data_IF_849065149902
#
_entry.id   IF_849065149902
#
_cell.length_a   1.000
_cell.length_b   1.000
_cell.length_c   1.000
_cell.angle_alpha   90.00
_cell.angle_beta   90.00
_cell.angle_gamma   90.00
#
_symmetry.space_group_name_H-M   'P 1'
#
loop_
_entity.id
_entity.type
_entity.pdbx_description
1 polymer ?
#
# COMPACT_ATOMS: atom_id res chain seq x y z
N UNK A 1 14.41 -7.20 -0.22
CA UNK A 1 15.48 -6.85 -0.92
C UNK A 1 15.51 -5.83 -1.06
N UNK A 2 15.24 -4.72 -0.32
CA UNK A 2 15.64 -3.53 -0.69
C UNK A 2 16.64 -2.96 0.64
N UNK A 3 17.20 -2.12 -0.12
CA UNK A 3 18.59 -1.60 -0.01
C UNK A 3 19.80 -1.84 1.12
N UNK A 4 21.15 -2.86 -0.23
CA UNK A 4 22.13 -2.27 0.04
C UNK A 4 22.64 -0.49 -0.17
N UNK A 5 22.48 0.00 1.33
CA UNK A 5 22.53 1.42 1.17
C UNK A 5 24.44 1.11 0.91
N UNK A 6 24.65 1.51 -0.64
CA UNK A 6 25.79 1.68 -1.27
C UNK A 6 26.14 3.01 -0.78
N UNK A 7 27.04 2.93 -0.01
CA UNK A 7 27.97 4.73 1.34
C UNK A 7 28.48 5.33 0.35
N UNK A 8 28.78 5.05 -1.48
CA UNK A 8 29.56 5.70 -1.91
C UNK A 8 29.17 5.15 -3.92
N UNK A 9 28.29 6.19 -4.00
CA UNK A 9 28.08 6.86 -6.07
C UNK A 9 27.34 7.94 -5.87
N UNK A 10 27.90 8.82 -7.01
CA UNK A 10 27.21 9.86 -7.05
C UNK A 10 26.08 8.96 -8.19
N UNK A 11 25.73 7.72 -8.53
CA UNK A 11 24.75 6.77 -9.42
C UNK A 11 23.97 6.82 -8.76
N UNK A 12 23.75 6.51 -7.38
CA UNK A 12 21.90 6.68 -6.24
C UNK A 12 21.41 8.39 -7.48
N UNK A 13 22.16 9.33 -7.82
CA UNK A 13 21.16 10.19 -8.58
C UNK A 13 20.83 10.44 -9.50
N UNK A 14 21.26 8.88 -10.32
CA UNK A 14 20.66 8.34 -12.13
C UNK A 14 19.55 7.95 -12.22
N UNK A 15 19.63 7.04 -11.30
CA UNK A 15 18.07 5.65 -10.75
C UNK A 15 17.12 6.48 -10.54
N UNK A 16 16.02 6.13 -10.39
CA UNK A 16 14.55 6.36 -10.66
C UNK A 16 14.13 4.93 -9.70
N UNK A 17 13.39 4.72 -8.89
CA UNK A 17 12.51 4.20 -8.33
C UNK A 17 11.10 3.89 -8.78
N UNK A 18 10.60 4.81 -9.14
CA UNK A 18 9.09 4.66 -9.66
C UNK A 18 8.54 5.91 -10.76
N UNK A 19 7.63 6.50 -11.36
CA UNK A 19 7.25 7.60 -11.83
C UNK A 19 6.68 8.63 -10.88
N UNK A 20 6.37 8.75 -9.46
CA UNK A 20 6.19 9.41 -8.42
C UNK A 20 7.81 9.95 -8.18
N UNK A 21 8.55 9.56 -8.15
CA UNK A 21 9.77 9.76 -7.77
C UNK A 21 10.75 10.52 -9.12
N UNK A 22 10.11 10.55 -10.14
CA UNK A 22 11.17 11.05 -11.77
C UNK A 22 9.88 11.97 -11.56
N UNK A 23 8.69 12.33 -11.34
CA UNK A 23 7.72 13.85 -11.30
C UNK A 23 8.31 14.44 -10.22
N UNK A 24 9.15 13.79 -9.47
CA UNK A 24 9.75 14.95 -8.24
C UNK A 24 10.98 15.15 -8.38
N UNK A 25 11.60 14.31 -9.09
CA UNK A 25 12.92 15.32 -9.88
C UNK A 25 13.09 16.00 -10.80
N UNK A 26 11.98 16.18 -12.16
CA UNK A 26 11.90 16.57 -12.92
C UNK A 26 11.32 18.28 -12.63
N UNK A 27 10.32 18.12 -11.92
CA UNK A 27 9.65 19.60 -11.53
C UNK A 27 10.81 20.66 -10.97
N UNK A 28 11.66 20.74 -11.20
CA UNK A 28 12.51 21.87 -10.94
C UNK A 28 13.17 22.03 -12.28
N UNK A 29 13.68 21.17 -13.64
CA UNK A 29 14.51 21.15 -14.12
C UNK A 29 13.92 22.18 -15.33
N UNK A 30 14.70 23.22 -15.86
CA UNK A 30 14.76 24.37 -16.68
C UNK A 30 15.23 23.84 -18.12
N UNK A 31 15.01 23.61 -19.28
CA UNK A 31 15.16 23.22 -20.53
C UNK A 31 16.14 24.74 -20.81
N UNK A 32 17.47 24.26 -21.53
CA UNK A 32 17.68 25.34 -22.25
C UNK A 32 17.69 25.56 -24.00
N UNK A 33 18.04 26.44 -24.39
CA UNK A 33 17.87 26.54 -25.64
C UNK A 33 19.21 25.58 -26.49
N UNK A 34 18.39 24.41 -27.36
CA UNK A 34 19.24 23.76 -27.81
C UNK A 34 19.00 22.20 -27.00
N UNK A 35 18.68 22.21 -26.07
CA UNK A 35 18.23 20.96 -25.04
C UNK A 35 16.92 20.38 -25.89
N UNK A 36 16.78 18.93 -25.75
CA UNK A 36 15.86 17.92 -26.48
C UNK A 36 15.34 17.67 -25.46
N UNK A 37 14.42 16.78 -25.18
CA UNK A 37 13.96 15.80 -24.61
C UNK A 37 14.23 14.12 -25.43
N UNK A 38 14.94 13.16 -25.03
CA UNK A 38 15.35 11.77 -25.54
C UNK A 38 14.92 11.07 -24.33
N UNK A 39 14.04 10.26 -24.41
CA UNK A 39 14.01 8.66 -23.96
C UNK A 39 14.94 7.54 -24.93
N UNK A 40 16.01 7.24 -23.92
CA UNK A 40 16.52 5.96 -24.41
C UNK A 40 15.79 4.33 -23.92
N UNK A 41 16.17 3.15 -24.56
CA UNK A 41 16.03 1.84 -24.04
C UNK A 41 17.53 1.20 -24.85
N UNK A 42 17.10 0.02 -23.77
CA UNK A 42 18.35 -0.86 -23.91
C UNK A 42 17.34 -1.99 -24.17
N UNK A 43 18.00 -2.31 -25.78
CA UNK A 43 17.24 -3.68 -26.15
C UNK A 43 17.74 -4.64 -25.57
N UNK A 44 16.32 -5.55 -24.93
CA UNK A 44 16.81 -6.96 -23.91
C UNK A 44 17.60 -6.98 -22.74
N UNK A 45 17.69 -5.43 -22.22
CA UNK A 45 18.58 -5.50 -21.22
C UNK A 45 18.66 -6.99 -20.37
N UNK A 46 18.06 -7.79 -20.02
CA UNK A 46 18.58 -8.92 -19.14
C UNK A 46 19.41 -9.88 -19.88
N UNK A 47 19.22 -10.50 -21.30
CA UNK A 47 19.94 -11.44 -21.49
C UNK A 47 21.11 -10.55 -22.06
N UNK A 48 21.06 -9.29 -22.27
CA UNK A 48 22.25 -9.00 -22.73
C UNK A 48 22.98 -8.27 -21.74
N UNK A 49 23.32 -8.33 -20.68
CA UNK A 49 24.11 -8.39 -19.44
C UNK A 49 25.10 -9.06 -19.39
N UNK A 50 26.45 -8.82 -19.10
CA UNK A 50 28.07 -9.45 -19.15
C UNK A 50 27.77 -9.82 -17.93
N UNK A 51 27.85 -10.87 -17.73
CA UNK A 51 27.79 -11.55 -15.79
C UNK A 51 29.10 -11.69 -15.17
N UNK A 52 30.39 -12.22 -16.23
CA UNK A 52 31.67 -12.33 -15.74
C UNK A 52 32.08 -10.66 -15.14
N UNK A 53 32.12 -9.87 -16.09
CA UNK A 53 32.64 -8.15 -16.10
C UNK A 53 31.51 -7.56 -14.88
N UNK A 54 30.35 -8.33 -14.37
CA UNK A 54 29.62 -7.76 -13.53
C UNK A 54 29.64 -8.68 -12.12
N UNK A 55 30.22 -9.39 -11.97
CA UNK A 55 30.49 -10.26 -11.02
C UNK A 55 32.21 -9.54 -10.45
N UNK A 56 32.83 -9.20 -11.39
CA UNK A 56 34.29 -8.32 -11.32
C UNK A 56 33.64 -6.55 -9.79
N UNK A 57 32.80 -6.21 -11.05
CA UNK A 57 32.70 -4.88 -10.31
C UNK A 57 32.18 -4.81 -9.10
N UNK A 58 31.26 -6.17 -9.16
CA UNK A 58 30.39 -6.60 -7.29
C UNK A 58 31.08 -6.66 -6.26
N UNK A 59 32.68 -7.41 -6.54
CA UNK A 59 33.66 -7.88 -6.01
C UNK A 59 33.83 -6.45 -5.36
N UNK A 60 34.51 -5.81 -6.79
CA UNK A 60 35.51 -4.61 -6.08
C UNK A 60 34.74 -3.55 -5.28
N UNK A 61 33.45 -3.54 -5.71
CA UNK A 61 32.38 -3.34 -4.42
C UNK A 61 32.26 -3.51 -3.22
N UNK A 62 32.77 -4.87 -2.92
CA UNK A 62 31.93 -5.40 -2.04
C UNK A 62 33.47 -5.64 -0.80
N UNK A 63 34.96 -5.34 -1.50
CA UNK A 63 36.23 -5.13 -1.26
C UNK A 63 36.30 -3.85 -0.97
N UNK A 64 36.15 -2.55 -1.45
CA UNK A 64 35.90 -1.15 -0.92
C UNK A 64 34.56 -1.15 -0.08
N UNK A 65 34.01 -1.57 0.16
CA UNK A 65 33.04 -1.73 1.68
C UNK A 65 34.02 -2.35 3.05
N UNK A 66 35.08 -2.60 2.61
CA UNK A 66 35.67 -3.09 3.77
C UNK A 66 35.31 -4.43 4.05
N UNK A 67 34.79 -5.59 3.49
CA UNK A 67 34.14 -6.33 3.79
C UNK A 67 35.47 -7.73 3.87
N UNK A 68 35.28 -8.59 4.90
CA UNK A 68 36.38 -9.99 4.66
C UNK A 68 36.18 -10.71 3.71
N UNK A 69 37.28 -10.68 3.27
CA UNK A 69 38.07 -11.40 1.96
C UNK A 69 36.98 -12.55 1.10
N UNK A 70 36.91 -13.91 2.70
CA UNK A 70 36.24 -14.84 2.50
C UNK A 70 34.67 -14.76 2.04
N UNK A 71 34.03 -14.05 2.79
CA UNK A 71 32.68 -13.23 2.70
C UNK A 71 32.40 -12.79 1.32
N UNK A 72 33.36 -12.11 0.70
CA UNK A 72 33.32 -11.80 -0.33
C UNK A 72 33.88 -12.74 -1.87
N UNK A 73 34.38 -13.73 -1.87
CA UNK A 73 34.73 -15.07 -2.24
C UNK A 73 33.28 -15.69 -2.50
N UNK A 74 32.48 -15.89 -1.03
CA UNK A 74 31.54 -16.86 -0.91
C UNK A 74 30.60 -16.32 -1.53
N UNK A 75 30.04 -15.03 -1.58
CA UNK A 75 29.14 -14.26 -1.89
C UNK A 75 28.95 -14.57 -3.68
N UNK A 76 30.38 -14.05 -4.12
CA UNK A 76 30.73 -13.82 -5.43
C UNK A 76 30.09 -15.10 -6.51
N UNK A 77 30.94 -16.03 -5.70
CA UNK A 77 30.61 -17.83 -6.18
C UNK A 77 29.37 -18.00 -5.87
N UNK A 78 28.75 -18.51 -4.99
CA UNK A 78 27.00 -17.96 -4.96
C UNK A 78 26.02 -17.39 -6.13
N UNK A 79 26.73 -16.18 -6.33
CA UNK A 79 26.06 -15.41 -7.19
C UNK A 79 26.28 -15.50 -8.36
N UNK A 80 27.56 -16.25 -8.84
CA UNK A 80 28.04 -17.21 -10.44
C UNK A 80 27.12 -18.59 -10.59
N UNK A 81 27.23 -19.13 -9.37
CA UNK A 81 26.34 -20.38 -9.52
C UNK A 81 24.85 -20.18 -9.54
N UNK A 82 24.36 -18.91 -9.08
CA UNK A 82 22.50 -18.39 -9.20
C UNK A 82 22.75 -18.09 -10.53
N UNK A 83 23.43 -17.26 -11.18
CA UNK A 83 23.86 -17.04 -12.31
C UNK A 83 23.53 -17.69 -13.68
N UNK A 84 24.61 -19.13 -13.30
CA UNK A 84 25.61 -20.01 -14.48
C UNK A 84 23.88 -21.31 -14.75
N UNK A 85 22.96 -20.94 -13.59
CA UNK A 85 22.35 -21.96 -13.39
C UNK A 85 20.92 -21.48 -14.33
N UNK A 86 20.89 -20.76 -15.05
CA UNK A 86 19.57 -20.31 -16.26
C UNK A 86 18.96 -21.66 -16.68
N UNK A 87 18.42 -22.30 -16.53
CA UNK A 87 17.87 -23.40 -17.65
C UNK A 87 16.24 -23.19 -17.44
N UNK A 88 15.59 -23.44 -18.58
CA UNK A 88 14.33 -23.68 -18.48
C UNK A 88 13.66 -24.92 -19.91
N UNK A 89 11.78 -24.98 -20.07
CA UNK A 89 11.63 -25.87 -20.63
C UNK A 89 11.06 -25.18 -21.33
N UNK A 90 11.33 -25.27 -22.57
CA UNK A 90 10.25 -24.55 -23.84
C UNK A 90 10.06 -26.15 -25.06
N UNK A 91 8.41 -26.06 -25.14
CA UNK A 91 8.37 -27.20 -26.40
C UNK A 91 8.34 -28.31 -26.04
N UNK A 92 8.62 -28.54 -24.65
CA UNK A 92 9.53 -30.23 -24.47
C UNK A 92 10.86 -30.60 -24.17
N UNK A 93 11.65 -29.26 -24.76
CA UNK A 93 13.25 -29.54 -24.78
C UNK A 93 13.59 -28.30 -23.58
N UNK A 94 14.91 -28.68 -23.44
CA UNK A 94 15.36 -27.60 -21.92
C UNK A 94 16.70 -27.40 -22.91
N UNK A 95 16.48 -25.63 -22.31
CA UNK A 95 17.45 -24.96 -23.23
C UNK A 95 18.08 -24.50 -21.40
N UNK A 96 19.30 -23.93 -21.98
CA UNK A 96 20.30 -23.24 -21.11
C UNK A 96 20.95 -22.01 -21.79
N UNK A 97 20.74 -20.76 -20.79
CA UNK A 97 20.89 -19.88 -21.16
C UNK A 97 22.54 -19.34 -21.21
N UNK A 98 23.51 -18.93 -21.84
CA UNK A 98 24.79 -19.01 -21.74
C UNK A 98 24.93 -17.59 -21.76
N UNK A 99 24.21 -16.31 -22.10
CA UNK A 99 24.49 -15.55 -21.81
C UNK A 99 22.97 -14.49 -21.49
N UNK A 100 23.56 -13.17 -20.22
CA UNK A 100 22.57 -12.77 -19.99
C UNK A 100 22.19 -12.83 -18.75
N UNK A 101 21.16 -12.38 -18.17
CA UNK A 101 20.26 -12.86 -17.08
C UNK A 101 18.82 -13.75 -17.42
N UNK A 102 18.04 -14.52 -16.59
CA UNK A 102 17.16 -15.03 -16.80
C UNK A 102 16.17 -13.96 -16.21
N UNK A 103 14.63 -13.68 -17.19
CA UNK A 103 13.89 -12.62 -16.98
C UNK A 103 13.17 -13.95 -15.66
N UNK A 104 12.84 -13.35 -14.11
CA UNK A 104 11.90 -13.60 -13.65
C UNK A 104 12.88 -14.60 -12.21
N UNK A 105 14.36 -14.34 -12.63
CA UNK A 105 15.10 -14.65 -11.31
C UNK A 105 15.69 -13.52 -10.58
N UNK A 106 15.42 -14.02 -9.09
CA UNK A 106 15.16 -12.57 -8.37
C UNK A 106 16.64 -11.94 -8.14
N UNK A 107 17.80 -12.46 -8.98
CA UNK A 107 19.22 -11.84 -8.69
C UNK A 107 18.88 -10.93 -9.70
N UNK A 108 18.18 -11.33 -11.17
CA UNK A 108 18.39 -10.61 -12.35
C UNK A 108 18.55 -9.01 -12.01
N UNK A 109 17.13 -8.97 -11.61
CA UNK A 109 16.68 -6.90 -11.73
C UNK A 109 18.11 -6.55 -10.81
N UNK A 110 18.86 -6.90 -9.92
CA UNK A 110 20.02 -6.80 -9.09
C UNK A 110 21.08 -6.66 -9.79
N UNK A 111 21.45 -7.22 -10.57
CA UNK A 111 23.12 -7.92 -11.60
C UNK A 111 22.51 -6.82 -12.80
N UNK A 112 21.23 -6.75 -13.41
CA UNK A 112 21.20 -6.06 -14.56
C UNK A 112 21.36 -4.54 -14.09
N UNK A 113 20.63 -4.13 -13.00
CA UNK A 113 21.11 -2.62 -12.11
C UNK A 113 22.34 -2.61 -11.91
N UNK A 114 22.77 -3.44 -11.42
CA UNK A 114 24.60 -2.76 -10.74
C UNK A 114 25.44 -2.90 -12.30
N UNK A 115 25.21 -3.97 -13.22
CA UNK A 115 25.83 -3.37 -14.34
C UNK A 115 25.78 -2.22 -15.18
N UNK A 116 24.51 -1.46 -15.24
CA UNK A 116 24.31 -0.73 -15.60
C UNK A 116 24.11 0.63 -14.56
N UNK A 117 24.86 0.67 -13.26
CA UNK A 117 25.39 1.36 -13.17
C UNK A 117 27.30 1.27 -12.96
N UNK A 118 27.66 0.14 -13.21
CA UNK A 118 29.07 0.61 -13.79
C UNK A 118 29.35 1.11 -15.12
N UNK A 119 28.22 0.81 -16.35
CA UNK A 119 28.57 1.14 -17.16
C UNK A 119 28.09 2.45 -17.57
N UNK A 120 27.12 3.25 -16.99
CA UNK A 120 26.64 4.78 -16.72
C UNK A 120 27.73 5.58 -15.58
N UNK A 121 28.50 4.86 -15.22
CA UNK A 121 30.03 5.30 -14.67
C UNK A 121 31.21 5.80 -15.26
N UNK A 122 30.94 4.20 -16.01
CA UNK A 122 32.23 4.49 -16.88
C UNK A 122 32.28 5.38 -18.27
N UNK A 123 30.92 5.14 -18.80
CA UNK A 123 30.85 6.29 -20.03
C UNK A 123 30.47 8.11 -19.20
N UNK A 124 30.47 8.37 -18.09
CA UNK A 124 30.42 9.48 -17.62
C UNK A 124 31.50 9.66 -17.63
N UNK A 125 32.55 9.20 -17.32
CA UNK A 125 34.12 9.30 -17.14
C UNK A 125 34.90 9.75 -18.24
N UNK A 126 34.29 8.50 -19.59
CA UNK A 126 35.11 8.42 -20.58
C UNK A 126 34.68 9.17 -21.81
N UNK A 127 33.63 9.99 -21.91
CA UNK A 127 33.12 10.70 -22.69
C UNK A 127 33.02 11.86 -22.20
N UNK A 128 33.92 12.46 -23.36
CA UNK A 128 33.75 14.10 -23.57
C UNK A 128 32.01 14.85 -23.01
N UNK A 129 31.20 13.80 -23.73
CA UNK A 129 29.60 14.77 -23.02
C UNK A 129 29.03 13.47 -22.48
N UNK A 130 28.04 13.71 -21.28
CA UNK A 130 26.95 12.86 -20.80
C UNK A 130 26.00 14.29 -20.38
N UNK A 131 24.70 13.76 -20.86
CA UNK A 131 23.50 14.54 -20.53
C UNK A 131 23.35 15.10 -19.21
N UNK A 132 23.13 16.13 -18.73
CA UNK A 132 23.04 16.83 -17.85
C UNK A 132 21.90 16.40 -16.80
N UNK A 133 20.92 15.93 -17.41
CA UNK A 133 19.44 14.90 -16.76
C UNK A 133 19.80 13.89 -17.36
N UNK A 134 20.07 12.35 -16.72
CA UNK A 134 19.97 11.24 -16.88
C UNK A 134 19.25 10.41 -15.97
N UNK A 135 18.50 9.68 -16.04
CA UNK A 135 17.05 8.90 -15.42
C UNK A 135 16.40 7.75 -15.65
N UNK A 136 17.41 6.77 -15.19
CA UNK A 136 17.25 5.19 -15.91
C UNK A 136 16.33 4.48 -14.54
N UNK A 137 15.34 3.98 -15.21
CA UNK A 137 14.00 3.02 -14.51
C UNK A 137 14.53 1.69 -15.25
N UNK A 138 15.26 0.98 -14.91
CA UNK A 138 15.72 -0.61 -15.44
C UNK A 138 16.13 -0.38 -16.64
N UNK A 139 15.25 -0.56 -17.95
CA UNK A 139 15.70 -0.07 -19.02
C UNK A 139 15.62 1.00 -19.79
N UNK A 140 14.34 1.04 -19.61
CA UNK A 140 14.31 2.59 -19.95
C UNK A 140 14.84 3.99 -19.11
N UNK A 141 15.49 4.73 -19.74
CA UNK A 141 16.21 6.17 -19.58
C UNK A 141 15.64 7.56 -20.00
N UNK A 142 15.44 8.10 -19.50
CA UNK A 142 15.39 9.50 -19.47
C UNK A 142 16.25 10.66 -19.56
N UNK A 143 16.22 11.23 -20.26
CA UNK A 143 17.69 12.21 -20.54
C UNK A 143 17.38 13.50 -21.31
N UNK A 144 17.66 14.52 -20.72
CA UNK A 144 18.09 15.89 -21.49
C UNK A 144 19.16 15.79 -21.89
N UNK A 145 19.07 16.07 -23.64
CA UNK A 145 20.22 16.55 -24.36
C UNK A 145 20.25 17.53 -25.60
N UNK A 146 21.97 17.63 -25.53
CA UNK A 146 21.84 19.19 -25.95
C UNK A 146 22.60 18.92 -27.38
N UNK A 147 22.01 19.15 -28.24
CA UNK A 147 21.99 18.52 -29.63
C UNK A 147 23.32 20.10 -30.24
N UNK A 148 23.39 20.83 -29.33
CA UNK A 148 24.35 21.54 -29.93
C UNK A 148 26.04 20.82 -29.47
N UNK A 149 26.05 20.25 -29.12
CA UNK A 149 27.16 20.08 -28.59
C UNK A 149 27.79 18.87 -29.49
N UNK A 150 26.76 17.63 -29.16
CA UNK A 150 27.21 16.38 -29.82
C UNK A 150 25.85 16.03 -31.27
N UNK A 151 26.10 15.25 -32.04
CA UNK A 151 24.82 14.89 -33.04
C UNK A 151 24.48 13.56 -32.06
N UNK A 152 22.98 13.11 -31.56
CA UNK A 152 22.59 12.05 -30.82
C UNK A 152 22.92 10.77 -31.53
N UNK A 153 22.76 10.91 -32.73
CA UNK A 153 23.41 9.51 -33.49
C UNK A 153 24.65 9.33 -33.50
N UNK A 154 26.00 9.87 -32.64
CA UNK A 154 26.76 9.45 -32.54
C UNK A 154 27.30 9.68 -31.32
N UNK A 155 26.47 9.89 -30.44
CA UNK A 155 26.62 9.53 -29.21
C UNK A 155 25.93 8.24 -28.46
N UNK A 156 24.76 8.10 -29.76
CA UNK A 156 24.29 6.53 -29.52
C UNK A 156 25.41 5.83 -30.07
N UNK A 157 25.83 5.93 -30.73
CA UNK A 157 27.03 4.64 -31.58
C UNK A 157 28.16 5.07 -30.86
N UNK A 158 28.66 5.99 -30.10
CA UNK A 158 29.31 5.49 -28.61
C UNK A 158 29.17 4.78 -27.90
N UNK A 159 28.05 4.84 -27.24
CA UNK A 159 27.17 4.06 -26.32
C UNK A 159 27.17 2.44 -27.12
N UNK A 160 26.78 2.34 -28.18
CA UNK A 160 27.08 0.72 -28.70
C UNK A 160 28.30 0.55 -28.73
N UNK A 161 29.18 1.36 -28.91
CA UNK A 161 30.68 0.82 -29.27
C UNK A 161 31.16 0.35 -28.05
N UNK A 162 30.83 1.31 -26.52
CA UNK A 162 31.34 1.01 -25.28
C UNK A 162 30.80 -0.08 -25.04
N UNK A 163 30.38 -1.03 -25.22
CA UNK A 163 29.52 -2.63 -24.99
C UNK A 163 28.49 -3.37 -25.62
N UNK A 164 29.81 -4.05 -26.77
CA UNK A 164 28.85 -4.99 -27.89
C UNK A 164 27.81 -5.04 -27.66
N UNK A 165 27.68 -5.99 -26.28
CA UNK A 165 26.34 -6.86 -25.64
C UNK A 165 25.10 -5.81 -25.77
N UNK A 166 25.27 -4.45 -25.50
CA UNK A 166 24.34 -4.06 -24.54
C UNK A 166 24.14 -2.35 -25.47
N UNK A 167 22.67 -2.79 -26.73
CA UNK A 167 22.63 -1.55 -27.44
C UNK A 167 21.46 -1.09 -27.09
N UNK A 168 21.80 0.53 -27.35
CA UNK A 168 20.58 1.59 -27.42
C UNK A 168 20.35 1.56 -27.94
N UNK A 169 18.70 2.42 -28.29
CA UNK A 169 17.99 2.95 -28.97
C UNK A 169 17.51 3.95 -28.53
N UNK A 170 16.75 4.97 -29.12
CA UNK A 170 16.30 6.78 -29.01
C UNK A 170 15.10 6.66 -29.56
N UNK A 171 14.26 7.55 -28.71
CA UNK A 171 12.66 8.03 -28.92
C UNK A 171 13.02 9.49 -28.73
N UNK A 172 13.32 10.59 -29.41
CA UNK A 172 13.21 12.20 -29.58
C UNK A 172 11.52 12.57 -29.31
N UNK A 173 11.44 13.28 -28.30
CA UNK A 173 10.49 14.13 -27.80
C UNK A 173 9.62 15.16 -29.28
N UNK A 174 8.45 14.74 -29.98
CA UNK A 174 7.80 14.94 -30.73
C UNK A 174 6.80 16.48 -30.31
N UNK A 175 6.66 17.41 -31.03
CA UNK A 175 5.87 17.99 -30.61
C UNK A 175 6.16 19.15 -28.89
N UNK A 176 7.41 19.16 -28.61
CA UNK A 176 7.60 19.00 -27.27
C UNK A 176 6.87 18.25 -25.91
N UNK A 177 7.03 17.02 -26.58
CA UNK A 177 5.78 15.96 -25.53
C UNK A 177 7.05 14.16 -25.82
N UNK A 178 6.97 13.85 -24.70
CA UNK A 178 8.06 12.58 -24.78
C UNK A 178 7.31 11.61 -23.76
N UNK A 179 6.40 10.55 -24.07
CA UNK A 179 5.99 9.77 -22.84
C UNK A 179 7.33 9.00 -22.18
N UNK A 180 7.15 8.33 -20.86
CA UNK A 180 8.35 7.79 -20.27
C UNK A 180 7.81 7.48 -19.20
N UNK A 181 7.54 6.23 -19.18
CA UNK A 181 7.13 4.87 -18.23
C UNK A 181 5.31 5.33 -18.09
N UNK A 182 5.12 6.01 -17.16
CA UNK A 182 3.22 6.16 -16.75
C UNK A 182 3.17 7.30 -17.33
N UNK A 183 3.60 8.25 -17.87
CA UNK A 183 3.92 9.38 -17.86
C UNK A 183 3.97 10.09 -18.88
N UNK A 184 3.45 11.43 -19.52
CA UNK A 184 3.80 11.97 -20.62
C UNK A 184 4.19 13.53 -19.81
N UNK A 185 5.55 13.60 -20.26
CA UNK A 185 6.83 14.89 -20.07
C UNK A 185 6.25 15.92 -21.61
N UNK A 186 6.09 16.81 -20.51
CA UNK A 186 5.39 17.63 -22.15
C UNK A 186 5.87 19.46 -21.40
N UNK A 187 7.07 20.03 -22.84
CA UNK A 187 7.45 21.42 -22.20
C UNK A 187 6.40 21.77 -23.04
N UNK A 188 5.94 22.86 -22.06
CA UNK A 188 4.54 23.99 -22.09
C UNK A 188 3.94 23.88 -23.35
N UNK A 189 3.52 23.11 -23.78
CA UNK A 189 2.49 23.55 -25.22
C UNK A 189 1.19 22.01 -24.88
N UNK A 190 0.20 22.18 -25.73
CA UNK A 190 -1.14 21.88 -25.08
C UNK A 190 -1.82 20.55 -25.59
N UNK A 191 -0.72 19.51 -26.21
CA UNK A 191 -1.58 17.91 -26.92
C UNK A 191 -1.01 17.14 -25.98
N UNK A 192 -1.68 16.23 -26.18
CA UNK A 192 -1.63 14.47 -25.21
C UNK A 192 -1.64 13.25 -26.61
N UNK A 193 -0.96 12.66 -26.41
CA UNK A 193 -1.21 11.50 -27.29
C UNK A 193 -1.69 10.24 -27.20
N UNK A 194 -2.70 9.75 -27.99
CA UNK A 194 -4.06 8.95 -27.65
C UNK A 194 -3.44 7.44 -27.98
N UNK A 195 -2.97 7.08 -26.45
CA UNK A 195 -2.33 5.63 -26.51
C UNK A 195 -1.93 5.06 -25.25
N UNK A 196 -3.66 4.60 -24.84
CA UNK A 196 -3.91 3.60 -24.22
C UNK A 196 -5.10 2.53 -24.91
N UNK A 197 -4.95 1.37 -24.56
CA UNK A 197 -5.54 0.58 -25.21
C UNK A 197 -7.46 0.45 -24.67
N UNK A 198 -7.56 1.59 -23.02
CA UNK A 198 -8.54 1.93 -22.79
C UNK A 198 -9.42 0.83 -22.35
N UNK A 199 -8.92 -0.54 -22.09
CA UNK A 199 -9.59 -1.79 -21.64
C UNK A 199 -9.02 -1.97 -20.28
N UNK A 200 -10.15 -1.84 -19.29
CA UNK A 200 -9.44 -2.82 -17.81
C UNK A 200 -11.01 -3.96 -17.64
N UNK A 201 -10.51 -4.43 -16.90
CA UNK A 201 -11.00 -5.89 -16.29
C UNK A 201 -12.43 -5.60 -16.12
N UNK A 202 -13.63 -5.91 -17.37
CA UNK A 202 -14.97 -5.40 -17.46
C UNK A 202 -15.74 -6.05 -16.01
N UNK A 203 -16.85 -5.14 -15.65
CA UNK A 203 -17.46 -5.48 -14.84
C UNK A 203 -18.44 -6.75 -14.77
N UNK A 204 -18.75 -7.39 -15.82
CA UNK A 204 -19.53 -8.15 -15.81
C UNK A 204 -18.75 -9.47 -15.69
N UNK A 205 -16.90 -9.60 -15.80
CA UNK A 205 -16.29 -10.61 -15.62
C UNK A 205 -15.88 -11.17 -14.04
N UNK A 206 -15.93 -12.12 -14.23
CA UNK A 206 -15.97 -13.31 -13.19
C UNK A 206 -14.68 -12.78 -12.06
N UNK A 207 -13.84 -12.01 -12.12
CA UNK A 207 -12.75 -11.64 -11.32
C UNK A 207 -13.29 -10.89 -9.85
N UNK A 208 -12.60 -10.76 -8.84
CA UNK A 208 -12.69 -10.30 -7.44
C UNK A 208 -12.92 -8.90 -7.79
N UNK A 209 -13.56 -8.56 -7.08
CA UNK A 209 -14.36 -6.50 -7.19
C UNK A 209 -12.92 -5.89 -6.49
N UNK A 210 -11.92 -6.52 -5.78
CA UNK A 210 -10.63 -5.99 -5.65
C UNK A 210 -9.87 -5.46 -6.88
N UNK A 211 -9.70 -6.56 -7.30
CA UNK A 211 -8.92 -6.76 -8.50
C UNK A 211 -9.25 -5.94 -9.81
N UNK A 212 -11.01 -5.73 -9.76
CA UNK A 212 -11.36 -4.88 -10.66
C UNK A 212 -11.07 -3.56 -10.18
N UNK A 213 -11.81 -3.14 -9.40
CA UNK A 213 -11.06 -2.10 -8.61
C UNK A 213 -9.58 -0.98 -8.40
N UNK A 214 -8.74 -2.62 -8.52
CA UNK A 214 -7.35 -1.83 -8.56
C UNK A 214 -6.70 -0.54 -9.49
N UNK A 215 -7.39 -0.61 -10.74
CA UNK A 215 -6.82 0.13 -12.25
C UNK A 215 -7.51 1.42 -11.57
N UNK A 216 -8.70 1.58 -11.28
CA UNK A 216 -9.32 2.70 -10.94
C UNK A 216 -8.95 3.29 -9.66
N UNK A 217 -8.41 3.07 -8.66
CA UNK A 217 -7.91 3.30 -7.68
C UNK A 217 -6.38 3.57 -7.87
N UNK A 218 -5.57 3.22 -8.91
CA UNK A 218 -4.31 3.67 -9.27
C UNK A 218 -4.86 5.00 -10.09
N UNK A 219 -5.12 4.76 -10.88
CA UNK A 219 -5.54 5.89 -11.92
C UNK A 219 -6.31 6.84 -11.23
N UNK A 220 -7.13 7.13 -9.68
CA UNK A 220 -7.65 8.05 -8.78
C UNK A 220 -6.39 8.65 -8.41
N UNK A 221 -5.67 7.64 -8.13
CA UNK A 221 -4.36 8.03 -7.17
C UNK A 221 -3.66 8.79 -7.97
N UNK A 222 -3.44 8.40 -9.36
CA UNK A 222 -2.44 9.35 -10.02
C UNK A 222 -3.07 10.52 -9.99
N UNK A 223 -3.91 10.43 -10.49
CA UNK A 223 -5.53 11.93 -10.25
C UNK A 223 -4.75 12.83 -9.69
N UNK A 224 -4.81 12.59 -8.48
CA UNK A 224 -4.88 13.63 -7.02
C UNK A 224 -3.66 13.94 -6.86
N UNK A 225 -2.23 12.62 -7.14
CA UNK A 225 -1.41 13.10 -6.10
C UNK A 225 0.05 13.80 -7.88
N UNK A 226 -0.14 13.71 -8.59
CA UNK A 226 0.59 14.35 -9.51
C UNK A 226 0.16 15.60 -10.13
N UNK A 227 1.20 16.24 -10.24
CA UNK A 227 0.94 17.66 -10.54
C UNK A 227 0.31 18.08 -11.97
N UNK A 228 -0.86 17.98 -11.89
CA UNK A 228 -1.69 18.28 -13.34
C UNK A 228 -2.19 19.61 -12.70
N UNK A 229 -2.45 20.55 -13.83
CA UNK A 229 -2.72 21.91 -14.21
C UNK A 229 -4.51 21.66 -13.66
N UNK A 230 -4.90 23.19 -13.52
CA UNK A 230 -6.29 22.83 -13.18
C UNK A 230 -7.40 22.02 -14.19
N UNK A 231 -6.31 22.70 -15.50
CA UNK A 231 -7.43 23.11 -16.78
C UNK A 231 -7.31 21.38 -16.87
N UNK A 232 -6.64 20.43 -17.11
CA UNK A 232 -5.96 19.37 -17.61
C UNK A 232 -6.56 18.41 -16.03
N UNK A 233 -7.02 18.87 -15.14
CA UNK A 233 -7.62 17.85 -14.36
C UNK A 233 -8.75 17.37 -14.46
N UNK A 234 -10.12 18.48 -14.69
CA UNK A 234 -11.24 17.90 -15.34
C UNK A 234 -10.62 16.92 -16.49
N UNK A 235 -10.51 17.28 -17.49
CA UNK A 235 -10.24 16.76 -18.94
C UNK A 235 -9.84 14.96 -18.30
N UNK A 236 -9.02 14.74 -17.58
CA UNK A 236 -8.00 13.29 -17.01
C UNK A 236 -9.17 12.86 -16.40
N UNK A 237 -10.14 13.48 -15.55
CA UNK A 237 -11.13 12.66 -14.64
C UNK A 237 -12.22 11.97 -15.41
N UNK A 238 -12.48 12.75 -16.97
CA UNK A 238 -13.62 12.80 -17.34
C UNK A 238 -13.22 11.34 -18.21
N UNK A 239 -11.84 11.65 -18.94
CA UNK A 239 -11.22 10.54 -19.46
C UNK A 239 -11.61 8.67 -18.45
N UNK A 240 -10.75 9.10 -17.11
CA UNK A 240 -11.72 8.24 -16.06
C UNK A 240 -12.76 7.26 -16.23
N UNK A 241 -13.58 8.43 -15.83
CA UNK A 241 -15.10 8.63 -16.28
C UNK A 241 -15.87 7.47 -17.49
N UNK A 242 -15.31 7.77 -18.79
CA UNK A 242 -15.55 7.46 -19.98
C UNK A 242 -14.89 6.10 -20.08
N UNK A 243 -13.66 5.44 -19.31
CA UNK A 243 -13.15 4.50 -19.05
C UNK A 243 -14.18 3.43 -18.27
N UNK A 244 -14.32 3.79 -16.95
CA UNK A 244 -15.30 3.27 -16.40
C UNK A 244 -17.05 2.92 -17.01
N UNK A 245 -17.31 3.91 -17.42
CA UNK A 245 -18.53 3.30 -18.64
C UNK A 245 -18.41 2.66 -19.38
N UNK A 246 -17.08 2.83 -20.29
CA UNK A 246 -17.32 1.40 -21.36
C UNK A 246 -16.32 0.30 -20.86
N UNK A 247 -15.87 0.23 -19.58
CA UNK A 247 -16.25 -1.04 -18.96
C UNK A 247 -17.60 -1.97 -18.20
N UNK A 248 -18.40 -0.88 -18.49
CA UNK A 248 -19.60 -1.24 -17.06
C UNK A 248 -19.67 -0.92 -16.21
N UNK A 249 -18.97 -0.03 -15.94
CA UNK A 249 -19.04 0.47 -14.54
C UNK A 249 -19.50 1.65 -14.73
N UNK A 250 -20.51 1.97 -13.11
CA UNK A 250 -20.92 3.27 -13.07
C UNK A 250 -20.54 4.65 -12.60
N UNK A 251 -20.19 5.55 -13.30
CA UNK A 251 -19.74 7.28 -13.05
C UNK A 251 -19.35 7.40 -11.83
N UNK A 252 -20.65 7.21 -10.81
CA UNK A 252 -21.00 7.56 -9.59
C UNK A 252 -19.96 6.78 -8.60
N UNK A 253 -19.25 5.68 -9.38
CA UNK A 253 -18.43 5.14 -8.43
C UNK A 253 -17.22 5.47 -8.54
N UNK A 254 -16.66 5.96 -9.45
CA UNK A 254 -15.30 7.15 -9.85
C UNK A 254 -15.55 8.55 -8.63
N UNK A 255 -16.60 8.92 -8.72
CA UNK A 255 -17.09 10.28 -8.25
C UNK A 255 -16.88 9.72 -6.37
N UNK A 256 -17.14 8.51 -6.01
CA UNK A 256 -17.54 8.16 -4.63
C UNK A 256 -15.64 8.01 -4.16
N UNK A 257 -15.36 7.15 -5.50
CA UNK A 257 -13.38 6.65 -4.99
C UNK A 257 -12.55 8.04 -5.13
N UNK A 258 -13.13 8.90 -6.01
CA UNK A 258 -12.27 10.07 -6.00
C UNK A 258 -12.57 10.62 -4.33
N UNK A 259 -13.72 11.28 -4.12
CA UNK A 259 -13.92 11.93 -2.60
C UNK A 259 -13.36 11.11 -1.72
N UNK A 260 -13.11 10.21 -1.67
CA UNK A 260 -12.46 8.94 -0.58
C UNK A 260 -11.04 9.20 -0.78
N UNK A 261 -10.41 9.02 -1.84
CA UNK A 261 -8.90 9.60 -1.65
C UNK A 261 -8.26 10.59 -1.46
N UNK A 262 -9.22 11.70 -1.99
CA UNK A 262 -8.98 12.95 -1.47
C UNK A 262 -9.00 13.40 0.16
N UNK A 263 -10.24 12.55 0.62
CA UNK A 263 -10.26 12.97 1.78
C UNK A 263 -9.03 12.16 2.89
N UNK A 264 -8.67 10.70 2.63
CA UNK A 264 -7.47 10.37 2.55
C UNK A 264 -5.95 11.32 2.71
N UNK A 265 -5.92 11.89 1.79
CA UNK A 265 -4.78 12.94 1.66
C UNK A 265 -4.92 14.03 2.79
N UNK A 266 -6.11 14.77 2.68
CA UNK A 266 -6.29 15.44 3.49
C UNK A 266 -5.98 14.89 5.04
N UNK A 267 -6.22 13.89 5.31
CA UNK A 267 -6.45 13.57 7.05
C UNK A 267 -4.33 13.25 6.92
N UNK A 268 -4.00 12.64 6.01
CA UNK A 268 -2.40 12.21 6.24
C UNK A 268 -1.59 13.62 6.25
N UNK A 269 -1.92 14.66 5.75
CA UNK A 269 -1.44 15.47 5.31
C UNK A 269 -1.73 16.85 6.93
N UNK A 270 -3.16 16.30 7.64
CA UNK A 270 -3.58 16.86 8.90
C UNK A 270 -2.98 16.08 9.82
N UNK A 271 -2.46 15.06 9.96
CA UNK A 271 -1.92 14.19 11.09
C UNK A 271 -0.39 14.07 11.12
N UNK A 272 -0.06 14.42 12.43
CA UNK A 272 0.99 14.09 13.04
C UNK A 272 1.79 12.57 13.02
N UNK A 273 0.37 11.90 14.00
CA UNK A 273 1.00 10.86 14.14
C UNK A 273 1.58 9.62 12.77
N UNK A 274 2.57 8.74 13.39
CA UNK A 274 3.31 8.13 12.28
C UNK A 274 2.30 6.81 12.74
N UNK A 275 2.46 6.16 11.91
CA UNK A 275 1.30 5.07 11.87
C UNK A 275 2.27 3.63 12.09
N UNK A 276 2.11 2.84 13.67
CA UNK A 276 3.18 1.95 13.38
C UNK A 276 3.01 0.96 12.15
N UNK A 277 3.43 0.11 11.29
CA UNK A 277 3.17 -1.06 10.54
C UNK A 277 3.07 -1.96 11.07
N UNK A 278 1.66 -2.25 11.03
CA UNK A 278 1.30 -4.10 11.31
C UNK A 278 2.37 -4.65 10.73
N UNK A 279 3.20 -5.08 11.66
CA UNK A 279 4.10 -6.80 11.30
C UNK A 279 3.83 -7.77 11.32
N UNK A 280 2.05 -7.87 11.14
CA UNK A 280 1.95 -9.24 11.47
C UNK A 280 1.99 -10.20 9.89
N UNK A 281 2.19 -11.46 10.14
CA UNK A 281 2.38 -12.49 9.03
C UNK A 281 1.30 -13.07 8.29
N UNK A 282 0.92 -12.31 7.09
CA UNK A 282 0.13 -12.95 6.32
C UNK A 282 0.45 -14.18 5.51
N UNK A 283 -0.78 -15.78 5.81
CA UNK A 283 -0.24 -16.39 4.76
C UNK A 283 -1.72 -16.18 2.97
N UNK A 284 -1.43 -16.26 2.38
CA UNK A 284 -2.61 -16.25 0.97
C UNK A 284 -3.11 -17.21 0.82
N UNK A 285 -3.97 -17.26 0.27
CA UNK A 285 -4.98 -18.55 -0.18
C UNK A 285 -5.50 -18.28 -1.61
N UNK A 286 -5.39 -19.37 -2.39
CA UNK A 286 -6.01 -19.30 -3.96
C UNK A 286 -7.10 -18.57 -4.26
N UNK A 287 -7.90 -18.14 -4.75
CA UNK A 287 -8.73 -17.18 -4.58
C UNK A 287 -10.86 -18.31 -5.06
N UNK A 288 -10.99 -19.06 -4.58
CA UNK A 288 -12.11 -20.00 -5.24
C UNK A 288 -13.37 -19.01 -4.26
N UNK A 289 -14.64 -18.98 -5.10
CA UNK A 289 -15.28 -18.09 -4.74
C UNK A 289 -16.41 -18.68 -4.07
N UNK A 290 -16.57 -19.58 -3.90
CA UNK A 290 -17.56 -20.59 -2.66
C UNK A 290 -16.49 -20.92 -1.22
N UNK A 291 -15.27 -21.16 -1.42
CA UNK A 291 -14.83 -21.14 -0.23
C UNK A 291 -13.82 -19.99 0.33
N UNK A 292 -13.22 -19.31 -0.47
CA UNK A 292 -12.67 -18.40 0.24
C UNK A 292 -13.68 -16.94 0.67
N UNK A 293 -14.98 -16.93 0.08
CA UNK A 293 -15.65 -16.12 0.56
C UNK A 293 -16.24 -16.36 1.96
N UNK A 294 -16.40 -17.84 1.97
CA UNK A 294 -16.65 -18.85 3.41
C UNK A 294 -15.78 -18.51 4.65
N UNK A 295 -14.29 -18.30 3.90
CA UNK A 295 -13.75 -17.78 4.99
C UNK A 295 -13.39 -16.72 5.26
N UNK A 296 -13.51 -16.19 4.49
CA UNK A 296 -13.55 -14.76 5.08
C UNK A 296 -14.39 -14.11 6.29
N UNK A 297 -16.08 -14.97 5.87
CA UNK A 297 -16.54 -15.00 7.00
C UNK A 297 -16.31 -16.08 8.24
N UNK A 298 -15.78 -17.33 8.19
CA UNK A 298 -15.57 -17.75 9.27
C UNK A 298 -13.89 -16.97 9.85
N UNK A 299 -13.04 -16.62 9.07
CA UNK A 299 -11.56 -15.90 9.78
C UNK A 299 -12.41 -14.70 10.56
N UNK A 300 -13.70 -13.67 10.06
CA UNK A 300 -14.05 -12.71 10.64
C UNK A 300 -14.75 -12.81 12.59
N UNK A 301 -15.16 -14.39 12.39
CA UNK A 301 -15.13 -14.73 13.36
C UNK A 301 -14.06 -15.58 14.44
N UNK A 302 -13.23 -16.26 13.83
CA UNK A 302 -11.81 -16.44 14.55
C UNK A 302 -11.58 -14.91 15.34
N UNK A 303 -10.89 -14.05 14.66
CA UNK A 303 -10.39 -13.00 15.54
C UNK A 303 -11.45 -12.55 15.95
N UNK A 304 -11.34 -12.62 17.58
CA UNK A 304 -11.79 -12.40 18.54
C UNK A 304 -12.97 -11.72 18.69
N UNK A 305 -13.79 -12.36 18.09
CA UNK A 305 -15.40 -12.01 17.81
C UNK A 305 -16.03 -12.63 19.49
N UNK A 306 -15.45 -11.81 20.48
CA UNK A 306 -15.85 -11.92 22.27
C UNK A 306 -17.72 -11.64 21.86
N UNK A 307 -18.78 -12.24 22.02
CA UNK A 307 -19.90 -12.16 22.14
C UNK A 307 -20.46 -12.74 23.44
N UNK A 308 -21.57 -12.13 24.04
CA UNK A 308 -21.97 -12.05 25.56
C UNK A 308 -22.17 -10.68 25.88
N UNK A 309 -22.13 -11.22 27.43
CA UNK A 309 -22.35 -9.69 28.35
C UNK A 309 -21.27 -9.07 28.69
N UNK A 310 -21.02 -8.10 28.81
CA UNK A 310 -19.93 -6.88 29.23
C UNK A 310 -20.61 -5.92 30.04
N UNK A 311 -19.39 -5.84 30.81
CA UNK A 311 -19.66 -4.63 31.73
C UNK A 311 -18.37 -3.49 31.50
N UNK A 312 -19.05 -2.20 31.58
CA UNK A 312 -18.24 -1.01 30.99
C UNK A 312 -18.15 0.14 32.53
N UNK A 313 -17.27 0.33 32.83
CA UNK A 313 -17.36 1.03 34.24
C UNK A 313 -17.16 2.30 33.94
N UNK A 314 -17.25 3.46 34.47
CA UNK A 314 -17.08 5.06 34.85
C UNK A 314 -15.19 4.74 35.36
N UNK A 315 -14.49 5.47 35.07
CA UNK A 315 -13.28 6.51 35.71
C UNK A 315 -13.54 6.89 36.77
N UNK A 316 -14.51 7.62 36.38
CA UNK A 316 -15.09 8.90 37.88
C UNK A 316 -15.49 8.63 38.35
N UNK A 317 -16.18 7.92 38.22
CA UNK A 317 -17.62 6.84 39.93
C UNK A 317 -17.59 5.53 39.97
N UNK A 318 -18.22 5.32 40.72
CA UNK A 318 -18.34 3.57 41.04
C UNK A 318 -19.64 2.75 40.15
N UNK A 319 -20.34 3.59 39.25
CA UNK A 319 -21.11 3.58 38.25
C UNK A 319 -20.52 2.55 37.17
N UNK A 320 -21.46 0.97 37.39
CA UNK A 320 -20.95 0.30 35.56
C UNK A 320 -22.41 -0.14 34.92
N UNK A 321 -21.81 0.19 33.56
CA UNK A 321 -23.12 -0.62 32.93
C UNK A 321 -23.07 -2.01 32.18
N UNK A 322 -24.03 -2.52 32.12
CA UNK A 322 -24.26 -3.92 31.98
C UNK A 322 -24.73 -4.52 30.53
N UNK A 323 -24.37 -4.48 29.72
CA UNK A 323 -25.39 -4.97 28.35
C UNK A 323 -24.69 -6.20 27.67
N UNK A 324 -25.82 -6.76 26.50
CA UNK A 324 -25.55 -7.99 26.05
C UNK A 324 -25.00 -7.65 24.43
N UNK A 325 -24.18 -8.56 23.77
CA UNK A 325 -24.05 -8.19 22.54
C UNK A 325 -24.18 -9.53 21.43
N UNK A 326 -24.58 -9.53 20.78
CA UNK A 326 -24.61 -10.86 19.94
C UNK A 326 -23.34 -10.68 18.81
N UNK A 327 -22.69 -9.37 18.50
CA UNK A 327 -21.92 -8.98 17.91
C UNK A 327 -20.60 -8.71 18.64
N UNK A 328 -19.38 -8.64 17.81
CA UNK A 328 -18.48 -8.41 18.87
C UNK A 328 -18.23 -7.30 20.22
N UNK A 329 -18.00 -7.64 21.10
CA UNK A 329 -17.78 -6.58 21.96
C UNK A 329 -17.32 -5.09 21.63
N UNK A 330 -16.18 -5.51 21.03
CA UNK A 330 -15.50 -4.22 20.09
C UNK A 330 -16.60 -3.47 19.11
N UNK A 331 -17.00 -3.67 18.73
CA UNK A 331 -18.09 -2.99 17.99
C UNK A 331 -19.23 -2.52 18.76
N UNK A 332 -19.71 -2.72 19.81
CA UNK A 332 -20.75 -2.19 20.55
C UNK A 332 -20.11 -1.76 21.34
N UNK A 333 -18.78 -1.21 21.79
CA UNK A 333 -17.98 -0.37 22.45
C UNK A 333 -18.06 0.71 21.33
N UNK A 334 -17.52 0.48 20.35
CA UNK A 334 -17.47 1.61 19.19
C UNK A 334 -18.60 2.56 18.89
N UNK A 335 -19.66 1.68 18.93
CA UNK A 335 -21.01 2.06 18.93
C UNK A 335 -21.63 2.85 19.89
N UNK A 336 -21.28 2.67 21.51
CA UNK A 336 -21.55 3.80 22.69
C UNK A 336 -20.56 4.57 22.59
N UNK A 337 -19.07 5.09 21.43
CA UNK A 337 -17.76 5.70 21.56
C UNK A 337 -18.56 6.49 20.70
N UNK A 338 -19.22 6.58 19.28
CA UNK A 338 -20.12 7.48 18.49
C UNK A 338 -21.13 8.07 18.95
N UNK A 339 -21.73 7.53 19.80
CA UNK A 339 -22.98 8.52 20.35
C UNK A 339 -22.60 9.16 20.98
N UNK A 340 -21.22 8.76 22.11
CA UNK A 340 -20.64 10.24 22.68
C UNK A 340 -20.60 10.98 21.79
N UNK A 341 -19.07 10.88 20.51
CA UNK A 341 -18.37 12.15 19.74
C UNK A 341 -19.90 12.80 19.04
N UNK A 342 -20.84 12.11 18.85
CA UNK A 342 -22.37 12.37 18.13
C UNK A 342 -23.29 13.68 18.74
N UNK A 343 -22.97 13.33 20.82
CA UNK A 343 -24.18 13.84 21.24
C UNK A 343 -25.45 13.22 20.99
N UNK A 344 -25.53 11.81 20.30
CA UNK A 344 -27.24 11.10 20.44
C UNK A 344 -27.43 10.45 21.30
N UNK A 345 -27.50 10.76 22.23
CA UNK A 345 -28.23 10.74 23.63
C UNK A 345 -29.51 9.74 24.08
N UNK A 346 -30.10 10.18 22.54
CA UNK A 346 -31.39 9.99 22.95
C UNK A 346 -31.76 8.18 22.14
N UNK A 347 -30.82 7.92 21.52
CA UNK A 347 -30.70 6.52 20.69
C UNK A 347 -30.31 5.75 21.17
N UNK A 348 -30.20 5.29 22.77
CA UNK A 348 -29.73 3.92 23.32
C UNK A 348 -28.56 3.90 23.08
N UNK A 349 -28.12 4.59 24.24
CA UNK A 349 -26.90 4.39 25.37
C UNK A 349 -26.72 5.03 26.63
N UNK A 350 -26.93 4.36 27.84
CA UNK A 350 -27.25 5.02 29.20
C UNK A 350 -25.61 5.51 29.67
N UNK A 351 -25.30 4.70 29.16
CA UNK A 351 -23.08 4.94 29.08
C UNK A 351 -22.88 6.34 28.31
N UNK A 352 -23.61 6.68 27.33
CA UNK A 352 -23.56 8.16 26.43
C UNK A 352 -24.23 9.38 27.30
N UNK A 353 -25.15 8.66 28.00
CA UNK A 353 -25.99 9.79 28.96
C UNK A 353 -25.15 10.14 30.21
N UNK A 354 -24.72 9.27 30.75
CA UNK A 354 -24.34 9.71 32.07
C UNK A 354 -22.66 9.86 31.93
N UNK A 355 -21.95 10.05 30.86
CA UNK A 355 -20.60 10.97 30.67
C UNK A 355 -20.95 12.35 29.93
N UNK A 356 -22.33 12.28 29.54
CA UNK A 356 -22.44 13.57 29.45
C UNK A 356 -23.08 14.27 30.53
N UNK A 357 -24.26 13.81 30.96
CA UNK A 357 -24.84 14.80 31.99
C UNK A 357 -23.84 14.62 32.74
N UNK A 358 -22.82 14.08 33.81
CA UNK A 358 -22.14 14.21 34.51
C UNK A 358 -20.52 14.66 34.19
N UNK A 359 -20.10 14.78 33.11
CA UNK A 359 -19.06 15.07 32.24
C UNK A 359 -17.64 14.22 32.88
N UNK A 360 -17.76 12.82 32.77
CA UNK A 360 -17.51 11.61 33.16
C UNK A 360 -16.31 11.29 31.83
N UNK A 361 -15.53 10.46 32.15
CA UNK A 361 -14.70 9.60 31.14
C UNK A 361 -14.87 7.87 31.04
N UNK A 362 -15.37 7.84 29.65
CA UNK A 362 -15.03 5.96 29.93
C UNK A 362 -13.80 5.25 28.48
N UNK A 363 -13.24 5.12 29.37
CA UNK A 363 -12.30 4.53 28.11
C UNK A 363 -12.31 2.87 27.73
N UNK A 364 -11.53 2.40 26.91
CA UNK A 364 -11.68 1.22 26.41
C UNK A 364 -11.44 -0.13 27.67
N UNK A 365 -10.28 0.76 28.32
CA UNK A 365 -9.32 0.03 29.07
C UNK A 365 -10.45 -0.61 30.54
N UNK A 366 -11.35 -0.05 30.60
CA UNK A 366 -13.00 -0.48 31.62
C UNK A 366 -13.71 -1.14 30.88
N UNK A 367 -13.40 -1.32 29.97
CA UNK A 367 -14.60 -2.77 29.14
C UNK A 367 -14.49 -4.14 30.09
N UNK A 368 -14.81 -4.58 30.35
CA UNK A 368 -15.03 -5.89 30.52
C UNK A 368 -16.01 -6.76 30.18
N UNK A 369 -15.20 -7.96 29.37
CA UNK A 369 -16.43 -9.22 29.33
C UNK A 369 -16.29 -10.01 30.58
N UNK A 370 -18.02 -10.10 30.92
CA UNK A 370 -18.73 -10.94 32.29
C UNK A 370 -18.57 -12.21 31.68
N UNK A 371 -18.90 -12.79 30.84
CA UNK A 371 -19.32 -13.95 29.88
C UNK A 371 -19.70 -13.92 28.52
N UNK A 372 -18.87 -15.14 27.81
CA UNK A 372 -19.43 -15.15 26.61
C UNK A 372 -20.65 -16.54 26.36
N UNK A 373 -21.57 -15.87 25.81
CA UNK A 373 -23.22 -16.10 25.29
C UNK A 373 -23.10 -15.90 23.61
N UNK A 374 -24.08 -16.91 23.09
CA UNK A 374 -24.50 -17.09 22.05
C UNK A 374 -25.85 -17.24 21.74
N UNK A 375 -25.94 -17.36 23.08
CA UNK A 375 -28.28 -17.63 22.62
C UNK A 375 -28.56 -16.58 23.75
N UNK A 376 -29.75 -16.25 22.66
CA UNK A 376 -30.42 -14.90 23.40
C UNK A 376 -30.99 -15.54 24.28
N UNK A 377 -32.01 -16.29 24.61
CA UNK A 377 -32.45 -16.66 25.83
C UNK A 377 -31.86 -16.72 26.98
N UNK A 378 -30.46 -17.26 26.93
CA UNK A 378 -29.53 -17.18 27.77
C UNK A 378 -28.81 -15.68 27.67
N UNK A 379 -28.70 -14.94 26.76
CA UNK A 379 -28.34 -13.47 26.88
C UNK A 379 -29.18 -12.64 27.75
N UNK A 380 -30.46 -12.93 27.39
CA UNK A 380 -32.15 -11.77 28.31
C UNK A 380 -31.83 -12.29 29.40
N UNK A 381 -31.81 -13.52 30.33
CA UNK A 381 -31.47 -14.01 31.14
C UNK A 381 -30.43 -13.53 32.14
N UNK A 382 -28.98 -13.59 31.43
CA UNK A 382 -28.02 -13.81 32.41
C UNK A 382 -27.55 -12.23 32.20
N UNK A 383 -27.89 -11.20 30.74
CA UNK A 383 -27.62 -9.42 31.43
C UNK A 383 -28.85 -8.75 32.52
N UNK A 384 -30.41 -9.77 32.47
CA UNK A 384 -30.81 -9.27 33.72
C UNK A 384 -30.43 -9.47 35.12
N UNK A 385 -29.59 -11.01 35.09
CA UNK A 385 -29.12 -11.45 36.75
C UNK A 385 -27.73 -10.47 36.81
N UNK A 386 -27.11 -10.21 36.12
CA UNK A 386 -26.11 -9.76 36.04
C UNK A 386 -25.99 -7.51 36.26
N UNK A 387 -26.99 -7.26 35.80
CA UNK A 387 -27.65 -5.94 36.31
C UNK A 387 -28.50 -5.91 37.93
N UNK A 388 -29.30 -6.80 38.16
CA UNK A 388 -30.01 -7.37 39.65
C UNK A 388 -28.71 -7.07 40.44
N UNK A 389 -27.45 -8.09 40.13
CA UNK A 389 -26.79 -8.02 41.76
C UNK A 389 -25.20 -6.58 41.33
N UNK A 390 -25.63 -6.02 40.57
CA UNK A 390 -24.87 -4.16 40.50
C UNK A 390 -25.51 -3.79 40.95
N UNK A 391 -24.90 -3.48 42.27
CA UNK A 391 -25.56 -2.37 43.17
C UNK A 391 -25.69 -0.69 42.74
N UNK A 392 -24.86 -0.80 41.99
CA UNK A 392 -23.88 0.33 41.13
C UNK A 392 -24.25 0.50 39.44
N UNK A 393 -25.57 0.63 39.54
CA UNK A 393 -26.20 0.34 37.99
C UNK A 393 -26.58 1.60 36.96
N UNK A 394 -25.26 1.23 35.53
CA UNK A 394 -25.92 2.87 34.94
C UNK A 394 -26.74 2.64 33.88
N UNK A 395 -27.79 1.21 33.81
CA UNK A 395 -28.96 0.42 33.50
C UNK A 395 -29.83 1.21 33.89
N UNK A 396 -30.77 1.55 32.84
CA UNK A 396 -32.66 2.41 33.16
C UNK A 396 -33.15 1.30 33.66
N UNK A 397 -33.11 0.40 33.25
CA UNK A 397 -34.30 -0.80 33.79
C UNK A 397 -33.15 -2.09 33.79
N UNK A 398 -34.05 -3.13 34.28
CA UNK A 398 -33.21 -4.33 34.84
C UNK A 398 -33.43 -5.21 33.82
N UNK A 399 -32.84 -5.10 33.12
CA UNK A 399 -32.50 -6.09 31.68
C UNK A 399 -34.23 -6.76 30.88
N UNK A 400 -33.85 -7.00 30.07
CA UNK A 400 -34.99 -7.89 29.02
C UNK A 400 -36.31 -8.93 30.43
N UNK A 401 -35.45 -9.32 31.07
CA UNK A 401 -36.26 -10.24 32.41
C UNK A 401 -36.53 -9.35 33.66
N UNK A 402 -37.31 -8.60 33.60
CA UNK A 402 -37.14 -7.30 34.87
C UNK A 402 -37.88 -8.64 35.94
N UNK A 403 -38.24 -9.54 35.81
CA UNK A 403 -39.40 -10.20 37.48
C UNK A 403 -38.99 -11.54 37.02
N UNK A 404 -38.20 -12.14 38.14
CA UNK A 404 -37.99 -13.72 38.11
C UNK A 404 -38.12 -13.90 39.37
N UNK A 405 -38.60 -15.43 39.92
CA UNK A 405 -38.66 -15.68 41.15
C UNK A 405 -37.29 -16.19 41.43
N UNK A 406 -36.27 -16.62 40.63
CA UNK A 406 -35.16 -17.07 40.85
C UNK A 406 -34.19 -15.35 41.50
N UNK A 407 -34.51 -14.18 40.96
CA UNK A 407 -33.80 -12.74 41.73
C UNK A 407 -33.99 -12.21 42.73
N UNK A 408 -35.62 -13.00 43.05
CA UNK A 408 -35.67 -12.70 44.61
C UNK A 408 -34.69 -13.59 45.68
N UNK A 409 -33.99 -14.38 45.47
CA UNK A 409 -32.97 -15.38 46.18
C UNK A 409 -32.16 -14.25 46.30
N UNK A 410 -31.69 -13.39 45.47
CA UNK A 410 -30.23 -12.88 44.94
C UNK A 410 -30.19 -11.80 46.01
N UNK A 411 -31.45 -10.96 46.32
CA UNK A 411 -31.25 -9.89 47.34
C UNK A 411 -31.71 -10.38 48.41
N UNK A 412 -31.94 -11.20 48.87
CA UNK A 412 -32.50 -11.80 50.71
C UNK A 412 -30.93 -11.13 51.46
N UNK A 413 -29.79 -11.12 51.04
CA UNK A 413 -28.48 -11.15 51.44
C UNK A 413 -28.61 -9.19 52.13
N UNK A 414 -29.28 -8.62 51.57
CA UNK A 414 -28.99 -6.41 51.73
C UNK A 414 -30.73 -6.28 52.17
N UNK A 415 -31.58 -7.01 53.02
CA UNK A 415 -31.81 -6.46 53.70
C UNK A 415 -31.90 -7.39 55.44
N UNK A 416 -31.52 -6.63 56.42
CA UNK A 416 -32.15 -5.69 57.52
C UNK A 416 -31.48 -7.26 58.62
N UNK A 417 -30.44 -6.93 59.17
CA UNK A 417 -30.41 -7.09 60.70
C UNK A 417 -31.44 -6.12 61.65
N UNK A 418 -32.45 -7.20 61.26
CA UNK A 418 -33.53 -5.93 62.85
C UNK A 418 -33.62 -6.77 63.64
N UNK A 419 -33.31 -5.96 64.92
CA UNK A 419 -33.14 -6.16 66.53
C UNK A 419 -34.29 -6.83 66.72
N UNK A 420 -33.69 -8.27 67.54
CA UNK A 420 -34.52 -8.54 68.39
C UNK A 420 -34.05 -8.50 69.79
N UNK A 421 -34.71 -7.23 69.94
CA UNK A 421 -34.73 -6.98 71.60
C UNK A 421 -36.25 -6.67 72.16
N UNK A 422 -36.70 -7.53 72.67
CA UNK A 422 -37.96 -7.70 73.49
C UNK A 422 -38.87 -8.56 72.88
#
# INVERSE_FOLDING_TARGET
MNELNMPYTNVASLRVKNSSEFIDNIKNIQLQEGEILVSFDVCSLFPSVPIPQTLDYLRELLELNGLDDKIVKECIRLTSICMNQNCFQYNGEYFQQHEGTAMGNSLSPFIANLFMSKFETEVKDKFEYFPRVWFRYVDDIFAVFDTTTISLDNFVAKLNNHFPTIIFTYEVGHNEQLPFLDVLVIRNSENKKETATLRYIPNDSHHPFQHKMASFNFLIHHLINFPLSKERFEPEKQLIKNIAKNNGYSVHLIDKLIRKHKFKRTLYNSTTFRRDTDNSNFASLPYEPKFTRGLDKIFKNININLSGIYEISCEDCDQKYIGQTKRSILTRFKEHMAHLKYGRTEKSSCVAQHAFDNNHRIDINNLKLIRTLTNSRQLDAFESLEIIKCNSSMNKDNGPIPTSPMFALINKDSYGSVNRDN
#
